data_IF_359813664740
#
_entry.id   IF_359813664740
#
_cell.length_a   1.000
_cell.length_b   1.000
_cell.length_c   1.000
_cell.angle_alpha   90.00
_cell.angle_beta   90.00
_cell.angle_gamma   90.00
#
_symmetry.space_group_name_H-M   'P 1'
#
loop_
_entity.id
_entity.type
_entity.pdbx_description
1 polymer ?
#
# COMPACT_ATOMS: atom_id res chain seq x y z
N UNK A 1 -26.12 -9.48 10.61
CA UNK A 1 -24.87 -10.33 11.43
C UNK A 1 -24.05 -10.74 10.23
N UNK A 2 -24.36 -11.73 9.34
CA UNK A 2 -23.91 -12.12 7.83
C UNK A 2 -22.74 -11.17 7.25
N UNK A 3 -23.56 -10.21 6.75
CA UNK A 3 -23.54 -8.92 5.83
C UNK A 3 -22.60 -7.92 7.27
N UNK A 4 -22.68 -7.69 8.07
CA UNK A 4 -21.51 -7.32 9.14
C UNK A 4 -20.06 -7.97 8.93
N UNK A 5 -19.82 -9.38 8.95
CA UNK A 5 -19.13 -9.98 8.80
C UNK A 5 -18.11 -10.48 7.55
N UNK A 6 -19.28 -10.31 6.51
CA UNK A 6 -18.36 -9.84 5.32
C UNK A 6 -18.19 -8.17 5.00
N UNK A 7 -19.23 -7.61 5.55
CA UNK A 7 -18.05 -6.05 5.38
C UNK A 7 -16.77 -6.04 5.57
N UNK A 8 -16.54 -6.46 7.39
CA UNK A 8 -15.33 -6.53 7.96
C UNK A 8 -14.23 -7.61 7.35
N UNK A 9 -14.68 -8.76 6.70
CA UNK A 9 -13.95 -9.39 6.04
C UNK A 9 -13.25 -8.99 4.99
N UNK A 10 -13.99 -8.33 3.89
CA UNK A 10 -13.43 -7.56 2.64
C UNK A 10 -12.66 -6.78 2.90
N UNK A 11 -12.93 -5.82 4.51
CA UNK A 11 -11.94 -4.52 4.56
C UNK A 11 -10.89 -5.42 5.01
N UNK A 12 -10.72 -5.91 5.79
CA UNK A 12 -9.37 -5.84 6.54
C UNK A 12 -8.67 -7.00 5.28
N UNK A 13 -9.27 -7.64 4.87
CA UNK A 13 -9.06 -8.60 3.54
C UNK A 13 -8.33 -7.79 2.55
N UNK A 14 -8.34 -6.93 1.86
CA UNK A 14 -7.96 -6.53 1.10
C UNK A 14 -7.09 -4.69 1.49
N UNK A 15 -7.60 -4.48 2.75
CA UNK A 15 -6.32 -3.44 3.23
C UNK A 15 -5.29 -4.42 3.92
N UNK A 16 -5.16 -5.52 4.25
CA UNK A 16 -4.15 -6.62 4.47
C UNK A 16 -3.60 -6.78 3.53
N UNK A 17 -3.89 -6.87 2.11
CA UNK A 17 -3.40 -7.52 1.12
C UNK A 17 -2.29 -5.83 0.63
N UNK A 18 -2.87 -4.85 0.48
CA UNK A 18 -2.61 -3.81 0.17
C UNK A 18 -0.82 -3.64 1.03
N UNK A 19 -1.42 -3.81 2.42
CA UNK A 19 -0.47 -3.11 3.21
C UNK A 19 0.71 -3.91 3.06
N UNK A 20 0.88 -5.19 2.64
CA UNK A 20 2.05 -6.19 2.35
C UNK A 20 2.67 -5.77 1.14
N UNK A 21 1.36 -5.36 0.15
CA UNK A 21 2.07 -4.58 -1.03
C UNK A 21 3.10 -3.73 -1.26
N UNK A 22 2.45 -3.15 -0.18
CA UNK A 22 3.20 -1.19 -0.17
C UNK A 22 4.40 -1.87 0.86
N UNK A 23 4.51 -2.75 1.43
CA UNK A 23 5.91 -2.97 2.24
C UNK A 23 7.00 -3.84 1.46
N UNK A 24 6.39 -5.16 0.60
CA UNK A 24 6.91 -4.91 -0.14
C UNK A 24 8.03 -4.32 -1.55
N UNK A 25 6.84 -3.61 -2.04
CA UNK A 25 7.65 -2.58 -3.15
C UNK A 25 8.62 -1.32 -2.24
N UNK A 26 8.36 -1.18 -1.13
CA UNK A 26 9.37 -0.71 -0.54
C UNK A 26 10.21 -1.26 -0.01
N UNK A 27 10.37 -1.91 0.00
CA UNK A 27 11.73 -3.25 0.64
C UNK A 27 12.25 -3.92 -0.83
N UNK A 28 12.00 -3.62 -1.54
CA UNK A 28 12.82 -4.08 -2.50
C UNK A 28 13.80 -3.57 -3.21
N UNK A 29 14.94 -4.24 -3.67
CA UNK A 29 15.95 -3.25 -3.79
C UNK A 29 16.30 -3.70 -5.23
N UNK A 30 17.13 -2.15 -6.13
CA UNK A 30 17.25 -2.46 -7.31
C UNK A 30 18.63 -3.51 -7.71
N UNK A 31 18.95 -4.01 -7.04
CA UNK A 31 19.94 -5.44 -6.41
C UNK A 31 18.85 -6.52 -6.90
N UNK A 32 18.28 -7.05 -6.18
CA UNK A 32 17.57 -8.03 -5.80
C UNK A 32 16.51 -8.37 -7.86
N UNK A 33 16.01 -6.73 -8.17
CA UNK A 33 15.75 -6.72 -9.50
C UNK A 33 16.25 -7.68 -10.68
N UNK A 34 18.10 -6.71 -10.35
CA UNK A 34 18.90 -7.46 -11.86
C UNK A 34 18.99 -8.88 -11.60
N UNK A 35 18.71 -9.16 -9.97
CA UNK A 35 18.89 -10.60 -9.93
C UNK A 35 17.76 -11.47 -10.72
N UNK A 36 16.97 -10.96 -10.54
CA UNK A 36 15.47 -11.08 -11.16
C UNK A 36 15.63 -11.43 -12.72
N UNK A 37 15.62 -10.48 -13.26
CA UNK A 37 15.88 -10.18 -14.63
C UNK A 37 17.23 -10.99 -15.24
N UNK A 38 18.44 -11.49 -14.31
CA UNK A 38 19.45 -11.96 -15.46
C UNK A 38 18.62 -13.52 -14.97
N UNK A 39 18.36 -13.91 -13.97
CA UNK A 39 17.28 -15.20 -13.61
C UNK A 39 16.24 -15.53 -14.72
N UNK A 40 16.24 -14.68 -15.83
CA UNK A 40 14.67 -14.79 -16.50
C UNK A 40 13.62 -15.02 -15.80
N UNK A 41 13.52 -14.09 -15.24
CA UNK A 41 12.07 -14.11 -14.23
C UNK A 41 11.31 -12.94 -14.78
N UNK A 42 9.85 -13.26 -15.54
CA UNK A 42 8.99 -12.11 -15.76
C UNK A 42 8.88 -11.03 -14.85
N UNK A 43 9.00 -11.67 -13.36
CA UNK A 43 8.62 -10.94 -12.63
C UNK A 43 9.90 -9.34 -12.10
N UNK A 44 11.17 -9.73 -12.45
CA UNK A 44 12.09 -9.09 -12.61
C UNK A 44 11.66 -7.59 -13.92
N UNK A 45 10.89 -7.93 -14.59
CA UNK A 45 11.30 -6.65 -15.29
C UNK A 45 9.87 -5.96 -15.51
N UNK A 46 8.48 -6.77 -14.35
CA UNK A 46 7.52 -6.04 -13.90
C UNK A 46 7.70 -5.06 -12.57
N UNK A 47 8.84 -5.35 -11.95
CA UNK A 47 9.27 -4.87 -10.65
C UNK A 47 9.95 -3.76 -10.88
N UNK A 48 11.12 -3.47 -11.90
CA UNK A 48 11.55 -2.73 -12.65
C UNK A 48 10.80 -1.43 -13.15
N UNK A 49 9.95 -2.03 -13.90
CA UNK A 49 9.08 -0.77 -14.17
C UNK A 49 7.90 -0.12 -13.36
N UNK A 50 7.81 -0.79 -12.00
CA UNK A 50 7.04 -0.52 -11.22
C UNK A 50 8.02 0.35 -9.89
N UNK A 51 9.11 0.02 -9.60
CA UNK A 51 9.73 0.68 -8.80
C UNK A 51 10.93 2.13 -9.98
N UNK A 52 10.78 2.13 -10.79
CA UNK A 52 11.07 3.32 -11.92
C UNK A 52 9.97 4.25 -11.24
N UNK A 53 8.76 3.68 -11.25
CA UNK A 53 8.29 5.82 -11.08
C UNK A 53 7.01 4.57 -9.85
N UNK A 54 7.74 5.17 -8.82
CA UNK A 54 7.22 4.28 -7.27
C UNK A 54 5.51 4.94 -6.55
N UNK A 55 5.63 6.07 -7.32
CA UNK A 55 4.59 6.78 -6.94
C UNK A 55 3.20 6.44 -7.72
N UNK A 56 3.40 5.50 -8.48
CA UNK A 56 2.40 5.06 -9.29
C UNK A 56 1.42 3.80 -8.40
N UNK A 57 2.22 2.70 -8.74
CA UNK A 57 1.86 1.72 -7.31
C UNK A 57 1.18 2.30 -5.93
N UNK A 58 2.09 3.48 -5.64
CA UNK A 58 1.79 3.75 -4.42
C UNK A 58 0.30 4.38 -4.39
N UNK A 59 0.30 5.23 -4.85
CA UNK A 59 -0.69 5.93 -5.02
C UNK A 59 -2.17 4.98 -5.44
N UNK A 60 -1.67 3.93 -6.33
CA UNK A 60 -3.00 3.16 -6.30
C UNK A 60 -3.10 2.13 -4.98
N UNK A 61 -2.27 1.86 -4.38
CA UNK A 61 -2.19 0.96 -3.23
C UNK A 61 -3.05 1.40 -1.82
N UNK A 62 -2.53 2.92 -1.91
CA UNK A 62 -3.08 3.69 -1.20
C UNK A 62 -4.83 4.28 -1.13
N UNK A 63 -4.64 4.68 -2.45
CA UNK A 63 -5.98 4.75 -2.97
C UNK A 63 -7.06 2.91 -2.79
N UNK A 64 -6.67 2.01 -2.93
CA UNK A 64 -7.31 0.77 -2.70
C UNK A 64 -7.93 0.68 -0.62
N UNK A 65 -6.59 1.23 -0.42
CA UNK A 65 -6.67 0.76 1.15
C UNK A 65 -7.33 1.57 1.64
N UNK A 66 -7.26 3.25 1.48
CA UNK A 66 -8.30 3.92 2.01
C UNK A 66 -10.13 3.84 1.67
N UNK A 67 -9.98 3.46 0.43
CA UNK A 67 -11.62 2.60 0.03
C UNK A 67 -12.30 1.80 0.82
N UNK A 68 -10.93 0.24 1.01
CA UNK A 68 -11.15 -0.69 1.62
C UNK A 68 -11.40 -0.38 3.09
N UNK A 69 -10.79 0.37 3.79
CA UNK A 69 -11.02 0.82 5.00
C UNK A 69 -12.10 1.53 5.20
N UNK A 70 -12.28 2.89 4.56
CA UNK A 70 -13.86 3.36 4.55
C UNK A 70 -15.05 2.78 4.23
N UNK A 71 -14.64 2.11 3.48
CA UNK A 71 -15.91 1.78 3.44
C UNK A 71 -16.39 0.16 4.10
N UNK A 72 -15.95 -0.36 4.31
CA UNK A 72 -14.96 -1.64 5.22
C UNK A 72 -15.95 -0.59 6.78
N UNK A 73 -15.29 0.07 7.61
CA UNK A 73 -15.46 0.90 8.56
C UNK A 73 -17.00 1.49 8.99
N UNK A 74 -17.24 1.91 7.77
CA UNK A 74 -18.38 2.67 7.42
C UNK A 74 -20.27 1.92 7.69
N UNK A 75 -19.54 0.23 6.56
CA UNK A 75 -20.55 -0.92 6.55
C UNK A 75 -20.51 -1.42 7.68
N UNK A 76 -19.47 -1.81 8.38
CA UNK A 76 -19.62 -2.47 9.74
C UNK A 76 -20.41 -1.82 10.76
N UNK A 77 -19.80 -0.74 10.84
CA UNK A 77 -20.42 0.45 11.83
C UNK A 77 -21.76 0.71 11.45
N UNK A 78 -22.69 0.68 10.60
CA UNK A 78 -23.50 1.42 10.10
C UNK A 78 -24.74 -0.32 10.35
N UNK A 79 -23.74 -1.55 10.11
CA UNK A 79 -24.84 -2.65 10.77
C UNK A 79 -24.64 -3.43 11.81
N UNK A 80 -23.57 -2.81 12.80
CA UNK A 80 -23.34 -2.95 13.84
C UNK A 80 -24.28 -2.25 15.03
N UNK A 81 -25.38 -0.71 13.90
CA UNK A 81 -25.48 0.20 14.80
C UNK A 81 -27.34 -0.52 15.43
N UNK A 82 -27.66 -1.30 13.52
CA UNK A 82 -28.50 -2.28 13.90
C UNK A 82 -28.77 -3.36 14.71
N UNK A 83 -27.37 -4.17 15.04
CA UNK A 83 -27.67 -5.42 15.74
C UNK A 83 -27.29 -5.26 17.12
N UNK A 84 -26.69 -4.10 17.31
CA UNK A 84 -26.04 -3.99 19.27
C UNK A 84 -26.87 -2.36 19.44
N UNK A 85 -27.37 -1.89 18.60
CA UNK A 85 -27.89 -0.74 19.37
C UNK A 85 -27.22 0.42 19.07
N UNK A 86 -27.78 1.74 18.81
CA UNK A 86 -26.85 3.07 18.81
C UNK A 86 -25.88 3.47 20.39
N UNK A 87 -25.85 2.96 21.75
CA UNK A 87 -25.38 2.82 22.60
C UNK A 87 -24.39 2.47 22.57
N UNK A 88 -23.91 1.43 22.15
CA UNK A 88 -22.77 0.45 21.99
C UNK A 88 -21.90 1.01 20.82
N UNK A 89 -22.10 1.56 19.49
CA UNK A 89 -21.71 2.09 18.66
C UNK A 89 -20.35 2.85 18.56
N UNK A 90 -20.53 3.93 19.80
CA UNK A 90 -19.23 4.41 20.42
C UNK A 90 -17.58 3.62 20.42
N UNK A 91 -18.29 2.40 21.19
CA UNK A 91 -16.92 0.93 21.74
C UNK A 91 -16.66 0.08 21.29
N UNK A 92 -17.57 -0.24 20.22
CA UNK A 92 -17.73 -1.29 18.95
C UNK A 92 -16.24 -0.18 18.05
N UNK A 93 -16.69 0.71 17.58
CA UNK A 93 -16.04 1.77 16.34
C UNK A 93 -14.58 2.01 16.89
N UNK A 94 -14.37 1.85 18.19
CA UNK A 94 -13.00 1.89 18.81
C UNK A 94 -12.64 0.73 19.01
N UNK A 95 -13.22 -0.37 18.97
CA UNK A 95 -12.69 -1.39 19.07
C UNK A 95 -12.34 -2.25 17.67
N UNK A 96 -12.63 -1.31 16.87
CA UNK A 96 -12.68 -2.08 15.23
C UNK A 96 -11.52 -1.23 14.68
N UNK A 97 -11.66 -0.13 15.06
CA UNK A 97 -10.20 1.02 14.83
C UNK A 97 -8.80 0.39 15.17
N UNK A 98 -8.76 0.04 16.76
CA UNK A 98 -7.98 -0.47 17.25
C UNK A 98 -7.11 -2.05 16.19
N UNK A 99 -8.67 -2.72 15.96
CA UNK A 99 -8.49 -4.44 15.45
C UNK A 99 -7.88 -3.89 13.79
N UNK A 100 -8.65 -3.21 13.06
CA UNK A 100 -8.21 -2.67 11.72
C UNK A 100 -6.53 -2.18 11.55
N UNK A 101 -6.24 -1.26 12.54
CA UNK A 101 -4.76 -0.62 12.74
C UNK A 101 -3.76 -1.77 13.27
N UNK A 102 -4.15 -2.46 14.11
CA UNK A 102 -3.25 -3.53 14.26
C UNK A 102 -2.89 -5.07 13.37
N UNK A 103 -3.88 -5.27 12.63
CA UNK A 103 -4.45 -6.58 11.92
C UNK A 103 -4.18 -6.32 10.56
N UNK A 104 -4.78 -5.05 10.11
CA UNK A 104 -4.44 -4.53 8.27
C UNK A 104 -3.37 -3.82 8.14
N UNK A 105 -2.52 -2.79 9.05
CA UNK A 105 -1.92 -1.99 9.04
C UNK A 105 -0.37 -2.42 9.83
N UNK A 106 -0.25 -2.60 11.09
CA UNK A 106 1.07 -2.89 11.65
C UNK A 106 1.59 -4.30 10.99
N UNK A 107 0.86 -5.45 11.26
CA UNK A 107 1.12 -6.82 11.16
C UNK A 107 1.63 -7.23 9.82
N UNK A 108 0.52 -6.49 8.76
CA UNK A 108 0.87 -7.05 7.23
C UNK A 108 1.70 -6.34 6.95
N UNK A 109 2.67 -4.71 7.01
CA UNK A 109 3.67 -4.37 6.67
C UNK A 109 5.29 -5.03 7.33
N UNK A 110 4.59 -5.13 8.74
CA UNK A 110 5.85 -6.09 8.76
C UNK A 110 6.00 -7.50 8.76
N UNK A 111 5.43 -8.41 8.16
CA UNK A 111 5.05 -9.35 7.54
C UNK A 111 5.96 -9.26 5.94
N UNK A 112 5.14 -7.90 5.34
CA UNK A 112 5.58 -7.59 3.48
C UNK A 112 7.36 -7.18 3.92
N UNK A 113 7.62 -6.80 5.09
CA UNK A 113 9.15 -5.77 5.13
C UNK A 113 10.17 -7.26 5.54
N UNK A 114 9.61 -8.22 6.37
CA UNK A 114 10.28 -8.96 6.40
C UNK A 114 10.64 -10.27 5.64
N UNK A 115 9.47 -10.50 4.90
CA UNK A 115 9.48 -11.75 3.95
C UNK A 115 9.28 -10.68 2.50
N UNK A 116 9.99 -9.95 2.31
CA UNK A 116 9.74 -9.41 0.90
C UNK A 116 10.34 -9.94 -0.31
N UNK A 117 11.57 -10.90 -0.30
CA UNK A 117 12.31 -11.58 -1.23
C UNK A 117 10.94 -12.73 -1.65
N UNK A 118 10.49 -13.39 -0.50
CA UNK A 118 9.43 -14.55 -1.21
C UNK A 118 8.33 -13.57 -1.64
N UNK A 119 7.33 -12.72 -1.10
CA UNK A 119 6.45 -12.01 -1.42
C UNK A 119 6.55 -11.10 -3.04
N UNK A 120 8.19 -10.44 -3.38
CA UNK A 120 8.38 -9.63 -4.47
C UNK A 120 7.60 -10.15 -5.71
N UNK A 121 7.42 -11.56 -6.38
CA UNK A 121 7.77 -11.47 -7.60
C UNK A 121 5.72 -12.04 -7.75
N UNK A 122 5.12 -12.17 -6.35
CA UNK A 122 3.56 -12.18 -6.50
C UNK A 122 3.16 -10.63 -6.41
N UNK A 123 4.13 -9.62 -5.66
CA UNK A 123 3.04 -8.73 -5.52
C UNK A 123 3.42 -8.01 -6.80
N UNK A 124 4.32 -8.41 -7.13
CA UNK A 124 4.65 -7.39 -8.91
C UNK A 124 3.58 -7.30 -9.60
N UNK A 125 2.89 -8.69 -9.86
CA UNK A 125 2.22 -8.90 -10.87
C UNK A 125 0.48 -8.47 -9.96
N UNK A 126 0.19 -8.77 -8.53
CA UNK A 126 -0.82 -7.63 -7.62
C UNK A 126 -0.54 -6.69 -8.49
N UNK A 127 0.33 -5.69 -8.36
CA UNK A 127 0.55 -3.95 -8.86
C UNK A 127 0.37 -3.53 -9.98
N UNK A 128 0.92 -4.35 -10.87
CA UNK A 128 0.80 -4.56 -12.07
C UNK A 128 -0.89 -4.61 -12.46
N UNK A 129 -1.61 -5.26 -12.04
CA UNK A 129 -2.85 -5.14 -12.10
C UNK A 129 -3.79 -4.16 -11.86
N UNK A 130 -3.31 -3.56 -9.73
CA UNK A 130 -3.82 -2.20 -9.76
C UNK A 130 -3.90 -1.45 -10.04
N UNK A 131 -2.45 -1.22 -10.39
CA UNK A 131 -2.34 0.19 -11.10
C UNK A 131 -3.27 0.81 -12.86
N UNK A 132 -3.38 -0.55 -13.46
CA UNK A 132 -4.33 -0.54 -14.25
C UNK A 132 -5.52 -0.69 -14.37
N UNK A 133 -6.22 -1.12 -13.38
CA UNK A 133 -7.15 -1.15 -12.43
C UNK A 133 -7.93 0.40 -12.01
N UNK A 134 -7.06 0.82 -11.22
CA UNK A 134 -6.73 2.18 -10.59
C UNK A 134 -6.38 4.05 -11.26
N UNK A 135 -5.53 3.26 -12.54
CA UNK A 135 -5.30 4.01 -13.47
C UNK A 135 -5.96 5.79 -13.53
N UNK A 136 -7.27 5.79 -13.97
CA UNK A 136 -8.10 6.76 -13.49
C UNK A 136 -7.11 7.62 -12.31
N UNK A 137 -7.38 7.09 -11.02
CA UNK A 137 -7.07 7.65 -9.54
C UNK A 137 -6.04 7.77 -9.35
N UNK A 138 -5.13 6.96 -10.30
CA UNK A 138 -3.55 7.34 -10.52
C UNK A 138 -3.31 8.63 -10.47
N UNK A 139 -3.57 8.46 -12.19
CA UNK A 139 -3.70 9.58 -12.90
C UNK A 139 -4.10 10.90 -12.17
N UNK A 140 -5.27 11.04 -11.92
CA UNK A 140 -5.47 12.07 -10.63
C UNK A 140 -5.21 13.02 -9.81
N UNK A 141 -3.91 11.46 -8.83
CA UNK A 141 -3.14 11.85 -7.87
C UNK A 141 -1.86 12.86 -8.58
N UNK A 142 -1.10 11.79 -9.37
CA UNK A 142 0.04 12.32 -10.66
C UNK A 142 -0.26 13.92 -10.61
N UNK A 143 -1.82 14.21 -11.06
CA UNK A 143 -1.83 15.75 -11.85
C UNK A 143 -1.68 16.75 -10.34
N UNK A 144 -2.81 16.22 -9.28
CA UNK A 144 -2.97 16.58 -8.29
C UNK A 144 -1.26 17.13 -7.33
N UNK A 145 -0.50 16.09 -7.65
CA UNK A 145 0.99 16.00 -7.11
C UNK A 145 2.10 16.83 -8.20
N UNK A 146 1.76 17.07 -9.01
CA UNK A 146 2.52 17.72 -10.44
C UNK A 146 3.41 18.54 -9.62
N UNK A 147 2.60 19.86 -9.19
CA UNK A 147 3.45 20.77 -8.10
C UNK A 147 4.47 20.44 -6.99
N UNK A 148 4.06 19.70 -6.56
CA UNK A 148 5.16 18.62 -5.45
C UNK A 148 6.48 18.14 -5.73
N UNK A 149 6.86 17.82 -6.80
CA UNK A 149 7.76 17.04 -7.40
C UNK A 149 9.06 18.07 -7.13
N UNK A 150 10.30 17.90 -5.67
CA UNK A 150 11.24 18.51 -5.79
C UNK A 150 12.40 18.11 -7.01
N UNK A 151 13.02 19.23 -7.37
CA UNK A 151 14.45 19.16 -8.18
C UNK A 151 15.51 17.61 -7.64
N UNK A 152 15.52 16.90 -8.29
CA UNK A 152 16.30 15.26 -7.32
C UNK A 152 17.71 15.81 -6.50
N UNK A 153 17.79 15.16 -5.44
CA UNK A 153 18.75 15.56 -4.89
C UNK A 153 20.16 15.77 -5.20
N UNK A 154 20.39 14.97 -6.91
CA UNK A 154 21.92 15.17 -7.27
C UNK A 154 22.48 16.72 -7.36
N UNK A 155 21.02 17.56 -7.32
CA UNK A 155 21.42 18.69 -7.84
C UNK A 155 22.01 19.58 -5.95
N UNK A 156 22.14 18.71 -5.08
CA UNK A 156 22.15 19.32 -3.56
C UNK A 156 23.45 19.03 -3.21
N UNK A 157 24.92 18.72 -3.86
CA UNK A 157 25.82 18.37 -3.72
C UNK A 157 26.94 19.70 -3.83
N UNK A 158 26.06 20.94 -2.57
CA UNK A 158 27.02 22.17 -2.62
C UNK A 158 28.33 21.89 -2.48
N UNK A 159 29.16 22.66 -3.11
CA UNK A 159 30.65 22.41 -2.82
C UNK A 159 31.27 22.62 -1.56
N UNK A 160 30.46 23.14 -0.48
CA UNK A 160 31.01 23.21 1.02
C UNK A 160 30.62 21.69 1.37
N UNK A 161 29.57 20.86 1.35
CA UNK A 161 29.86 19.41 1.41
C UNK A 161 31.10 18.66 0.89
N UNK A 162 31.02 18.96 -0.36
CA UNK A 162 32.46 18.30 -0.97
C UNK A 162 33.67 18.43 -0.36
N UNK A 163 33.65 20.25 0.45
CA UNK A 163 35.16 20.24 1.36
C UNK A 163 35.17 19.96 2.71
N UNK A 164 33.89 18.93 3.14
CA UNK A 164 33.73 18.65 4.44
C UNK A 164 33.72 17.54 4.56
N UNK A 165 34.00 16.51 3.37
CA UNK A 165 33.84 15.16 2.89
C UNK A 165 35.50 14.80 2.48
N UNK A 166 36.27 15.41 2.38
CA UNK A 166 37.72 15.71 1.89
C UNK A 166 39.04 16.13 3.25
#
# INVERSE_FOLDING_TARGET
MILLLVYVIIALGFSFLCSIAEAVILSVSSAYISVLEKEQKPSGAVLRHLTEDINRPLSAILTLNTIAHTMGAAGAGAQAAIVFGDAYLGLISAILTLLILVFSEIIPKTLGATFWRALAPITAYFLKYLVILLYPFVKMSEWLTKGFKEESPLRGLNRAELHAMA
#
